data_IF_630245855624
#
_entry.id   IF_630245855624
#
_cell.length_a   1.000
_cell.length_b   1.000
_cell.length_c   1.000
_cell.angle_alpha   90.00
_cell.angle_beta   90.00
_cell.angle_gamma   90.00
#
_symmetry.space_group_name_H-M   'P 1'
#
loop_
_entity.id
_entity.type
_entity.pdbx_description
1 polymer ?
#
# COMPACT_ATOMS: atom_id res chain seq x y z
N UNK A 1 3.65 3.99 0.07
CA UNK A 1 4.22 4.75 -1.31
C UNK A 1 5.35 5.13 -0.95
N UNK A 2 5.55 6.46 -0.25
CA UNK A 2 6.86 7.23 0.39
C UNK A 2 7.89 5.97 0.30
N UNK A 3 8.20 4.74 0.48
CA UNK A 3 9.14 3.71 0.23
C UNK A 3 9.26 3.61 -1.31
N UNK A 4 8.33 3.86 -2.10
CA UNK A 4 9.18 3.20 -3.46
C UNK A 4 9.48 4.97 -3.74
N UNK A 5 8.87 5.91 -3.65
CA UNK A 5 9.39 7.25 -3.80
C UNK A 5 11.31 7.27 -3.24
N UNK A 6 11.24 6.92 -2.22
CA UNK A 6 12.92 6.78 -1.83
C UNK A 6 13.71 5.97 -2.47
N UNK A 7 13.09 4.34 -3.02
CA UNK A 7 13.74 4.04 -3.80
C UNK A 7 14.03 4.42 -4.82
N UNK A 8 13.01 5.33 -5.51
CA UNK A 8 13.37 5.82 -7.16
C UNK A 8 14.71 6.77 -6.82
N UNK A 9 14.44 7.67 -5.51
CA UNK A 9 15.62 8.68 -5.86
C UNK A 9 16.90 7.96 -5.89
N UNK A 10 16.97 6.53 -4.79
CA UNK A 10 18.28 6.19 -4.64
C UNK A 10 18.80 5.68 -5.77
N UNK A 11 17.84 4.99 -6.57
CA UNK A 11 18.40 4.74 -7.85
C UNK A 11 18.47 5.21 -9.10
N UNK A 12 18.09 6.66 -8.80
CA UNK A 12 18.53 8.00 -9.83
C UNK A 12 19.73 8.57 -9.14
N UNK A 13 19.61 8.94 -8.10
CA UNK A 13 20.92 9.73 -7.19
C UNK A 13 22.34 8.43 -8.02
N UNK A 14 22.17 7.61 -7.70
CA UNK A 14 22.97 6.55 -7.57
C UNK A 14 23.34 5.64 -9.16
N UNK A 15 22.54 6.36 -10.09
CA UNK A 15 22.22 4.72 -11.13
C UNK A 15 22.00 3.56 -11.14
N UNK A 16 21.13 3.24 -10.37
CA UNK A 16 21.57 1.75 -9.70
C UNK A 16 20.52 0.67 -11.11
N UNK A 17 21.10 0.03 -10.89
CA UNK A 17 20.66 -1.22 -12.00
C UNK A 17 19.57 -2.01 -11.29
N UNK A 18 18.16 -2.17 -11.34
CA UNK A 18 17.18 -2.85 -10.77
C UNK A 18 17.65 -4.14 -10.50
N UNK A 19 18.43 -4.70 -10.69
CA UNK A 19 18.98 -6.09 -9.78
C UNK A 19 19.80 -5.73 -8.51
N UNK A 20 20.27 -4.29 -8.16
CA UNK A 20 20.76 -3.85 -6.70
C UNK A 20 19.67 -3.67 -6.02
N UNK A 21 18.30 -3.16 -6.71
CA UNK A 21 17.38 -2.21 -5.74
C UNK A 21 16.54 -3.93 -5.37
N UNK A 22 16.30 -5.07 -5.96
CA UNK A 22 15.97 -5.93 -5.42
C UNK A 22 16.49 -7.00 -4.59
N UNK A 23 18.49 -6.50 -4.51
CA UNK A 23 19.20 -7.21 -3.43
C UNK A 23 19.23 -6.91 -2.57
N UNK A 24 18.78 -5.30 -2.53
CA UNK A 24 18.49 -4.21 -1.30
C UNK A 24 17.56 -4.78 -0.05
N UNK A 25 16.06 -5.32 -0.95
CA UNK A 25 14.59 -5.70 -0.12
C UNK A 25 14.62 -6.85 0.96
N UNK A 26 16.45 -7.95 0.60
CA UNK A 26 16.73 -8.55 1.90
C UNK A 26 17.33 -7.66 3.28
N UNK A 27 17.49 -6.50 3.71
CA UNK A 27 18.11 -5.84 3.94
C UNK A 27 16.87 -4.53 4.65
N UNK A 28 15.64 -4.60 3.66
CA UNK A 28 14.72 -3.36 3.86
C UNK A 28 13.45 -3.85 4.28
N UNK A 29 13.28 -5.38 3.83
CA UNK A 29 12.07 -5.80 4.67
C UNK A 29 12.61 -6.11 5.83
N UNK A 30 11.95 -6.50 6.82
CA UNK A 30 11.59 -7.40 8.17
C UNK A 30 10.64 -7.97 8.23
N UNK A 31 10.93 -8.98 8.86
CA UNK A 31 9.21 -9.97 9.29
C UNK A 31 8.76 -10.48 8.30
N UNK A 32 7.42 -10.13 8.28
CA UNK A 32 6.24 -10.19 7.17
C UNK A 32 7.13 -10.04 5.91
N UNK A 33 7.51 -8.86 5.71
CA UNK A 33 7.60 -8.21 4.45
C UNK A 33 8.79 -9.24 3.81
N UNK A 34 10.05 -9.54 4.59
CA UNK A 34 10.87 -10.17 4.29
C UNK A 34 10.38 -11.68 3.93
N UNK A 35 9.41 -12.25 4.68
CA UNK A 35 9.17 -13.53 4.07
C UNK A 35 8.18 -13.54 2.62
N UNK A 36 7.47 -12.83 2.40
CA UNK A 36 7.14 -12.15 1.47
C UNK A 36 7.63 -11.88 -0.12
N UNK A 37 8.42 -10.93 0.24
CA UNK A 37 9.43 -10.98 -0.57
C UNK A 37 10.44 -12.20 -0.94
N UNK A 38 10.85 -12.67 0.32
CA UNK A 38 11.26 -14.25 -0.51
C UNK A 38 10.76 -15.49 -1.22
N UNK A 39 9.10 -15.28 -0.73
CA UNK A 39 8.09 -16.18 -1.63
C UNK A 39 7.89 -15.94 -2.99
N UNK A 40 7.94 -14.40 -3.19
CA UNK A 40 7.81 -14.07 -4.36
C UNK A 40 8.84 -13.59 -5.61
N UNK A 41 10.26 -13.61 -4.95
CA UNK A 41 11.63 -13.98 -5.58
C UNK A 41 11.35 -15.18 -5.77
N UNK A 42 11.23 -16.34 -4.76
CA UNK A 42 11.24 -17.67 -5.37
C UNK A 42 9.98 -18.35 -6.30
N UNK A 43 9.49 -17.61 -6.56
CA UNK A 43 7.87 -18.04 -7.17
C UNK A 43 7.96 -17.37 -8.82
N UNK A 44 8.77 -16.30 -8.88
CA UNK A 44 8.62 -14.80 -10.18
C UNK A 44 10.76 -15.07 -10.52
N UNK A 45 11.23 -15.57 -9.58
CA UNK A 45 12.41 -15.28 -10.02
C UNK A 45 13.13 -13.67 -9.84
N UNK A 46 14.31 -13.51 -10.60
CA UNK A 46 14.78 -12.02 -11.28
C UNK A 46 13.41 -11.34 -11.93
N UNK A 47 12.98 -9.80 -11.36
CA UNK A 47 11.83 -9.48 -11.98
C UNK A 47 12.70 -7.62 -11.70
N UNK A 48 12.05 -7.12 -12.93
CA UNK A 48 12.20 -5.75 -13.14
C UNK A 48 12.04 -4.81 -11.97
N UNK A 49 12.52 -3.97 -11.99
CA UNK A 49 11.76 -3.10 -10.19
C UNK A 49 10.10 -2.27 -10.49
N UNK A 50 9.93 -1.88 -11.75
CA UNK A 50 8.55 -1.72 -12.22
C UNK A 50 7.55 -2.99 -11.90
N UNK A 51 7.99 -3.93 -12.08
CA UNK A 51 7.41 -5.38 -11.43
C UNK A 51 6.86 -5.27 -9.86
N UNK A 52 7.45 -5.33 -9.27
CA UNK A 52 8.23 -5.20 -7.54
C UNK A 52 7.49 -3.62 -7.04
N UNK A 53 7.48 -2.43 -8.04
CA UNK A 53 6.72 -1.44 -7.34
C UNK A 53 4.52 -2.41 -7.28
N UNK A 54 4.79 -2.81 -8.34
CA UNK A 54 3.33 -3.31 -8.94
C UNK A 54 3.10 -4.50 -7.48
N UNK A 55 3.74 -5.36 -7.44
CA UNK A 55 3.43 -6.33 -6.01
C UNK A 55 3.44 -5.29 -4.56
N UNK A 56 4.01 -4.19 -4.91
CA UNK A 56 4.31 -3.73 -3.41
C UNK A 56 3.11 -2.50 -3.09
N UNK A 57 2.37 -2.15 -4.60
CA UNK A 57 1.31 -1.31 -4.10
C UNK A 57 0.19 -1.89 -4.27
N UNK A 58 0.00 -3.33 -4.79
CA UNK A 58 -1.11 -4.47 -4.67
C UNK A 58 -1.28 -5.01 -2.93
N UNK A 59 0.23 -5.46 -2.58
CA UNK A 59 0.17 -5.87 -1.21
C UNK A 59 0.04 -4.98 0.02
N UNK A 60 0.22 -3.86 -0.04
CA UNK A 60 0.21 -2.84 0.97
C UNK A 60 -0.40 -1.45 0.16
N UNK A 61 -0.88 -0.93 -0.79
CA UNK A 61 -1.89 0.17 -0.98
C UNK A 61 -3.31 -0.59 -1.36
N UNK A 62 -3.46 -1.84 -1.39
CA UNK A 62 -4.85 -1.90 -2.34
C UNK A 62 -5.49 -2.85 -0.94
N UNK A 63 -5.20 -3.48 -0.10
CA UNK A 63 -6.37 -3.96 1.13
C UNK A 63 -6.46 -3.23 1.95
N UNK A 64 -6.00 -2.55 2.82
CA UNK A 64 -5.78 -1.05 3.85
C UNK A 64 -6.35 0.41 3.37
N UNK A 65 -6.45 0.63 2.22
CA UNK A 65 -7.43 1.75 1.77
C UNK A 65 -8.89 1.25 1.13
N UNK A 66 -8.80 0.09 0.43
CA UNK A 66 -10.33 0.12 -0.07
C UNK A 66 -10.77 -0.84 1.14
N UNK A 67 -10.76 -1.42 2.63
CA UNK A 67 -11.10 -1.08 3.83
C UNK A 67 -11.61 -0.51 4.05
N UNK A 68 -10.50 0.54 4.11
CA UNK A 68 -10.52 1.91 5.10
C UNK A 68 -12.28 3.10 4.36
N UNK A 69 -12.12 2.52 2.80
CA UNK A 69 -13.04 3.57 2.11
C UNK A 69 -14.29 3.03 2.58
N UNK A 70 -14.57 1.36 1.91
CA UNK A 70 -15.62 0.37 2.27
C UNK A 70 -16.52 0.87 3.51
N UNK A 71 -15.17 0.59 4.88
CA UNK A 71 -15.76 0.80 6.25
C UNK A 71 -16.05 2.09 6.51
N UNK A 72 -15.33 3.16 6.08
CA UNK A 72 -16.15 4.62 5.83
C UNK A 72 -17.35 4.92 5.22
N UNK A 73 -17.22 4.48 4.20
CA UNK A 73 -18.88 4.15 3.46
C UNK A 73 -19.84 3.81 3.94
N UNK A 74 -19.44 2.29 4.39
CA UNK A 74 -20.09 1.86 5.27
C UNK A 74 -20.93 2.20 6.40
N UNK A 75 -20.26 2.83 7.42
CA UNK A 75 -19.87 3.84 8.77
C UNK A 75 -21.39 5.30 8.31
N UNK A 76 -21.17 5.27 7.17
CA UNK A 76 -21.81 6.53 6.75
C UNK A 76 -23.27 6.53 6.66
N UNK A 77 -23.54 5.42 6.34
CA UNK A 77 -24.93 5.42 6.12
C UNK A 77 -25.85 5.27 7.39
N UNK A 78 -26.77 6.52 7.03
CA UNK A 78 -28.32 6.59 8.41
C UNK A 78 -28.66 4.97 8.83
N UNK A 79 -28.24 5.26 9.97
CA UNK A 79 -29.37 3.93 11.08
C UNK A 79 -30.71 4.63 11.38
N UNK A 80 -31.11 4.47 11.16
CA UNK A 80 -32.77 4.82 11.97
C UNK A 80 -33.07 4.83 13.19
N UNK A 81 -32.21 3.27 13.71
CA UNK A 81 -32.50 3.45 15.16
C UNK A 81 -31.20 3.67 16.13
N UNK A 82 -30.06 4.04 15.55
CA UNK A 82 -28.86 4.64 16.48
C UNK A 82 -28.50 6.59 15.80
N UNK A 83 -28.92 6.28 15.05
CA UNK A 83 -28.85 8.15 14.29
C UNK A 83 -29.58 9.02 14.19
N UNK A 84 -29.45 10.01 14.90
CA UNK A 84 -30.80 11.18 15.10
C UNK A 84 -30.46 12.08 13.32
N UNK A 85 -31.67 12.05 13.13
CA UNK A 85 -31.46 12.42 11.67
C UNK A 85 -30.72 13.75 10.90
N UNK A 86 -31.39 15.04 11.79
CA UNK A 86 -30.81 16.36 12.23
C UNK A 86 -29.42 16.20 12.33
N UNK A 87 -28.76 16.03 13.28
CA UNK A 87 -26.99 16.11 13.72
C UNK A 87 -26.01 15.13 12.01
N UNK A 88 -26.78 13.81 11.89
CA UNK A 88 -26.06 13.03 10.49
C UNK A 88 -26.71 13.87 9.56
N UNK A 89 -27.79 14.82 8.86
CA UNK A 89 -27.73 15.41 7.83
C UNK A 89 -26.78 16.47 8.05
N UNK A 90 -26.57 17.02 8.84
CA UNK A 90 -25.28 18.11 9.16
C UNK A 90 -23.96 17.38 8.95
N UNK A 91 -23.71 16.47 9.48
CA UNK A 91 -22.32 15.96 9.01
C UNK A 91 -21.71 15.66 8.10
N UNK A 92 -22.58 15.79 7.12
CA UNK A 92 -22.61 15.12 5.76
C UNK A 92 -21.90 16.42 4.69
N UNK A 93 -21.92 17.69 5.36
CA UNK A 93 -21.31 19.47 4.98
C UNK A 93 -20.37 19.87 4.86
N UNK A 94 -19.88 18.94 5.96
CA UNK A 94 -18.78 19.77 6.55
C UNK A 94 -17.22 19.47 5.54
N UNK A 95 -17.08 18.47 4.33
CA UNK A 95 -15.81 18.45 3.81
C UNK A 95 -15.72 19.47 2.95
#
# INVERSE_FOLDING_TARGET
MEFIRVIDMIKEDFELPDRFVTAIFNTLFTRSGHRWYIKLRQAHGHQRWTWWKAQIINKWAKDAWTFKVETGFESTKFNADKDKALPWFFQQKAD
#
